data_IF_951835457578
#
_entry.id   IF_951835457578
#
_cell.length_a   1.000
_cell.length_b   1.000
_cell.length_c   1.000
_cell.angle_alpha   90.00
_cell.angle_beta   90.00
_cell.angle_gamma   90.00
#
_symmetry.space_group_name_H-M   'P 1'
#
loop_
_entity.id
_entity.type
_entity.pdbx_description
1 polymer ?
#
# COMPACT_ATOMS: atom_id res chain seq x y z
N UNK A 1 -12.00 3.86 14.89
CA UNK A 1 -11.27 4.80 14.75
C UNK A 1 -9.66 4.88 14.71
N UNK A 2 -9.14 3.30 16.42
CA UNK A 2 -8.00 3.56 16.40
C UNK A 2 -7.46 2.09 15.61
N UNK A 3 -8.32 1.43 14.75
CA UNK A 3 -8.17 0.15 14.22
C UNK A 3 -7.90 0.60 12.79
N UNK A 4 -8.70 2.06 12.45
CA UNK A 4 -8.26 2.78 10.77
C UNK A 4 -7.07 3.25 10.64
N UNK A 5 -6.41 3.96 11.96
CA UNK A 5 -5.07 4.62 12.06
C UNK A 5 -3.62 3.53 11.72
N UNK A 6 -4.26 2.32 12.85
CA UNK A 6 -3.41 1.31 12.81
C UNK A 6 -3.29 0.60 11.69
N UNK A 7 -4.32 0.43 10.54
CA UNK A 7 -3.64 -0.35 9.32
C UNK A 7 -3.32 0.64 8.66
N UNK A 8 -3.72 1.93 8.42
CA UNK A 8 -3.38 2.68 7.49
C UNK A 8 -2.39 2.56 7.35
N UNK A 9 -1.51 3.52 8.79
CA UNK A 9 0.16 3.49 9.29
C UNK A 9 0.59 2.46 8.83
N UNK A 10 0.20 0.87 10.00
CA UNK A 10 0.59 -0.05 9.29
C UNK A 10 0.89 -0.71 7.64
N UNK A 11 -0.18 -0.23 6.90
CA UNK A 11 0.29 -0.28 5.25
C UNK A 11 1.37 0.41 4.97
N UNK A 12 1.55 1.57 5.91
CA UNK A 12 2.10 2.63 4.96
C UNK A 12 3.64 2.56 4.83
N UNK A 13 4.05 2.20 6.57
CA UNK A 13 4.96 1.17 7.08
C UNK A 13 5.81 -0.02 6.26
N UNK A 14 4.48 -0.77 6.20
CA UNK A 14 4.98 -1.96 5.64
C UNK A 14 6.08 -1.45 4.18
N UNK A 15 5.23 -0.86 3.26
CA UNK A 15 5.19 -0.44 2.10
C UNK A 15 6.25 0.26 1.64
N UNK A 16 7.06 0.71 2.76
CA UNK A 16 7.94 2.11 2.92
C UNK A 16 9.49 0.91 3.58
N UNK A 17 9.34 0.39 4.34
CA UNK A 17 10.00 -0.85 4.59
C UNK A 17 10.90 -1.67 3.20
N UNK A 18 9.84 -1.96 2.64
CA UNK A 18 10.04 -2.64 1.17
C UNK A 18 11.22 -1.79 0.39
N UNK A 19 10.68 -0.74 0.23
CA UNK A 19 11.79 0.18 -0.07
C UNK A 19 13.02 0.13 0.30
N UNK A 20 13.13 -0.38 1.49
CA UNK A 20 14.45 0.42 2.21
C UNK A 20 15.24 -1.36 2.17
N UNK A 21 14.64 -2.18 1.90
CA UNK A 21 15.08 -3.74 2.10
C UNK A 21 16.44 -4.32 1.46
N UNK A 22 17.50 -4.70 1.62
CA UNK A 22 18.13 -5.11 1.01
C UNK A 22 18.27 -5.91 -0.10
N UNK A 23 19.38 -6.02 -1.12
CA UNK A 23 18.84 -6.78 -2.38
C UNK A 23 19.59 -8.13 -1.88
N UNK A 24 19.11 -8.99 -2.46
CA UNK A 24 19.90 -10.60 -2.82
C UNK A 24 20.63 -10.63 -2.12
N UNK A 25 22.05 -9.57 -3.23
CA UNK A 25 23.27 -9.97 -3.14
C UNK A 25 23.78 -9.09 -1.57
N UNK A 26 23.08 -8.73 -1.00
CA UNK A 26 23.49 -8.41 0.30
C UNK A 26 22.85 -9.05 1.33
N UNK A 27 21.78 -9.81 1.90
CA UNK A 27 21.36 -10.55 2.90
C UNK A 27 21.32 -11.99 2.26
N UNK A 28 20.74 -12.12 0.96
CA UNK A 28 20.88 -13.43 0.33
C UNK A 28 19.57 -14.11 0.75
N UNK A 29 18.98 -15.56 0.83
CA UNK A 29 17.58 -15.81 1.29
C UNK A 29 16.89 -14.65 2.03
N UNK A 30 17.52 -14.18 2.97
CA UNK A 30 17.01 -13.22 3.86
C UNK A 30 16.24 -12.22 3.60
N UNK A 31 16.42 -11.51 1.99
CA UNK A 31 15.92 -10.45 1.27
C UNK A 31 14.17 -11.23 0.76
N UNK A 32 13.99 -11.96 0.04
CA UNK A 32 12.86 -12.46 0.04
C UNK A 32 11.93 -12.80 1.27
N UNK A 33 12.32 -13.76 1.97
CA UNK A 33 11.81 -13.85 3.33
C UNK A 33 10.95 -12.28 3.98
N UNK A 34 11.86 -11.40 4.32
CA UNK A 34 11.69 -10.37 4.89
C UNK A 34 10.50 -9.88 3.69
N UNK A 35 10.66 -9.60 2.68
CA UNK A 35 9.94 -9.16 1.88
C UNK A 35 8.51 -9.47 1.89
N UNK A 36 7.99 -10.94 1.83
CA UNK A 36 7.35 -12.05 2.19
C UNK A 36 6.42 -11.40 3.46
N UNK A 37 7.35 -11.51 4.56
CA UNK A 37 6.58 -11.07 5.96
C UNK A 37 5.74 -10.01 6.01
N UNK A 38 6.74 -8.51 5.54
CA UNK A 38 6.06 -7.32 5.26
C UNK A 38 4.98 -7.67 4.29
N UNK A 39 4.99 -8.19 3.21
CA UNK A 39 3.57 -8.60 2.46
C UNK A 39 2.50 -9.02 3.68
N UNK A 40 2.58 -10.62 3.85
CA UNK A 40 1.85 -10.89 4.69
C UNK A 40 0.96 -9.67 5.81
N UNK A 41 1.99 -9.51 6.60
CA UNK A 41 1.90 -7.92 7.36
C UNK A 41 0.46 -6.84 6.55
N UNK A 42 1.09 -6.37 5.71
CA UNK A 42 0.13 -5.86 4.96
C UNK A 42 -1.02 -6.26 4.35
N UNK A 43 -1.00 -7.03 4.26
CA UNK A 43 -2.16 -7.90 3.55
C UNK A 43 -2.98 -8.02 5.20
N UNK A 44 -2.53 -8.58 5.70
CA UNK A 44 -3.74 -8.64 7.43
C UNK A 44 -3.92 -7.01 7.56
N UNK A 45 -3.96 -5.76 7.56
CA UNK A 45 -3.82 -5.01 7.59
C UNK A 45 -4.65 -4.13 6.95
N UNK A 46 -5.09 -4.75 5.44
CA UNK A 46 -5.40 -4.40 4.29
C UNK A 46 -6.93 -5.03 4.31
N UNK A 47 -6.83 -6.37 5.21
CA UNK A 47 -7.90 -7.52 4.83
C UNK A 47 -8.81 -7.04 6.20
N UNK A 48 -8.49 -6.95 7.48
CA UNK A 48 -9.10 -6.16 8.63
C UNK A 48 -9.97 -4.91 8.14
N UNK A 49 -8.51 -3.67 7.38
CA UNK A 49 -9.46 -2.53 6.86
C UNK A 49 -10.45 -2.60 6.04
N UNK A 50 -10.69 -3.39 5.18
CA UNK A 50 -11.93 -3.82 4.38
C UNK A 50 -13.04 -3.81 4.84
N UNK A 51 -13.31 -5.07 5.71
CA UNK A 51 -14.51 -5.40 5.85
C UNK A 51 -15.01 -4.90 7.16
N UNK A 52 -14.11 -4.32 8.11
CA UNK A 52 -14.89 -3.14 8.61
C UNK A 52 -15.33 -1.67 8.20
N UNK A 53 -14.24 -1.23 7.18
CA UNK A 53 -14.94 -0.43 6.75
C UNK A 53 -16.51 -0.18 6.18
N UNK A 54 -16.60 -1.41 4.97
CA UNK A 54 -17.81 -1.28 4.43
C UNK A 54 -18.96 -1.71 5.25
N UNK A 55 -18.70 -2.18 6.57
CA UNK A 55 -19.63 -2.52 7.04
C UNK A 55 -20.20 -1.56 8.08
N UNK A 56 -19.21 -0.53 8.53
CA UNK A 56 -19.24 0.71 8.86
C UNK A 56 -20.04 1.85 8.34
N UNK A 57 -19.91 1.78 6.84
CA UNK A 57 -20.28 2.81 5.84
C UNK A 57 -21.62 2.66 6.18
N UNK A 58 -22.16 1.05 5.46
CA UNK A 58 -23.31 0.68 5.14
C UNK A 58 -24.39 1.14 6.72
N UNK A 59 -23.98 0.32 7.59
CA UNK A 59 -24.71 0.49 9.21
C UNK A 59 -24.64 2.28 9.65
N UNK A 60 -24.44 2.81 8.53
CA UNK A 60 -24.19 4.32 9.22
C UNK A 60 -24.77 4.97 7.75
N UNK A 61 -25.59 4.22 6.93
CA UNK A 61 -26.28 5.01 5.60
C UNK A 61 -27.70 4.41 5.34
N UNK A 62 -28.74 5.61 5.17
CA UNK A 62 -29.75 5.53 4.93
C UNK A 62 -30.21 4.41 4.09
N UNK A 63 -31.25 3.75 4.71
CA UNK A 63 -31.56 2.60 3.66
C UNK A 63 -31.93 2.56 2.07
N UNK A 64 -31.79 3.63 1.78
CA UNK A 64 -32.33 3.69 0.27
C UNK A 64 -30.74 4.28 -0.46
N UNK A 65 -29.82 4.50 0.17
CA UNK A 65 -28.40 4.65 0.06
C UNK A 65 -27.38 4.32 0.34
N UNK A 66 -27.52 2.89 0.48
CA UNK A 66 -26.62 1.75 1.35
C UNK A 66 -25.38 1.19 0.16
N UNK A 67 -26.29 1.19 -0.96
CA UNK A 67 -24.89 0.78 -2.16
C UNK A 67 -24.12 1.79 -2.15
N UNK A 68 -24.49 3.37 -2.16
CA UNK A 68 -23.59 4.28 -2.53
C UNK A 68 -22.78 4.53 -1.55
N UNK A 69 -23.18 4.25 -0.25
CA UNK A 69 -22.14 4.14 1.16
C UNK A 69 -20.98 3.32 0.54
N UNK A 70 -21.22 1.76 0.10
CA UNK A 70 -20.96 0.51 0.31
C UNK A 70 -19.77 0.50 -0.68
N UNK A 71 -20.03 1.28 -1.75
CA UNK A 71 -18.97 1.78 -2.92
C UNK A 71 -17.84 2.25 -2.65
N UNK A 72 -18.25 3.27 -1.49
CA UNK A 72 -16.69 4.34 -1.08
C UNK A 72 -15.85 4.15 -0.61
N UNK A 73 -15.67 2.78 0.19
CA UNK A 73 -13.99 2.34 0.43
C UNK A 73 -13.81 1.44 -0.77
N UNK A 74 -14.88 1.21 -1.61
CA UNK A 74 -13.93 0.01 -3.14
C UNK A 74 -13.32 1.35 -4.06
N UNK A 75 -13.69 2.49 -4.33
CA UNK A 75 -13.23 3.55 -5.04
C UNK A 75 -11.60 4.10 -4.46
N UNK A 76 -11.12 3.89 -3.11
CA UNK A 76 -9.81 4.18 -2.41
C UNK A 76 -8.77 2.98 -2.91
N UNK A 77 -9.38 2.14 -3.35
CA UNK A 77 -7.88 1.39 -4.51
C UNK A 77 -7.66 0.96 -5.92
N UNK A 78 -8.94 0.92 -6.71
CA UNK A 78 -8.23 2.23 -7.78
C UNK A 78 -7.48 3.80 -8.15
N UNK A 79 -8.01 4.32 -7.13
CA UNK A 79 -7.01 5.33 -6.85
C UNK A 79 -6.00 5.46 -6.28
N UNK A 80 -5.67 4.74 -5.27
CA UNK A 80 -4.55 4.26 -4.86
C UNK A 80 -3.72 3.72 -5.91
N UNK A 81 -3.88 2.93 -6.65
CA UNK A 81 -3.69 2.38 -8.03
C UNK A 81 -3.15 2.95 -8.74
N UNK A 82 -3.76 4.12 -9.37
CA UNK A 82 -3.35 4.86 -10.02
C UNK A 82 -2.14 5.99 -9.33
N UNK A 83 -2.61 6.27 -8.59
CA UNK A 83 -1.41 7.12 -7.38
C UNK A 83 0.04 6.59 -7.76
N UNK A 84 -0.15 5.40 -7.36
CA UNK A 84 1.09 4.26 -7.00
C UNK A 84 1.36 4.26 -8.83
N UNK A 85 0.81 3.80 -10.04
CA UNK A 85 1.24 4.03 -10.73
C UNK A 85 1.93 5.13 -11.38
N UNK A 86 1.21 6.24 -11.43
CA UNK A 86 1.75 7.56 -11.61
C UNK A 86 3.50 8.10 -10.70
N UNK A 87 3.34 7.72 -9.49
CA UNK A 87 4.55 7.84 -9.03
C UNK A 87 6.24 7.10 -9.91
N UNK A 88 5.69 5.78 -9.77
CA UNK A 88 6.72 4.96 -10.68
C UNK A 88 6.68 5.39 -12.04
N UNK A 89 5.72 5.87 -12.88
CA UNK A 89 5.77 6.72 -14.00
C UNK A 89 6.76 7.68 -14.32
N UNK A 90 6.33 8.58 -13.31
CA UNK A 90 7.14 9.78 -13.00
C UNK A 90 8.54 9.65 -12.95
N UNK A 91 8.86 8.83 -11.90
CA UNK A 91 10.17 8.26 -11.71
C UNK A 91 10.79 7.64 -13.02
N UNK A 92 10.46 6.77 -13.31
CA UNK A 92 10.87 6.14 -14.71
C UNK A 92 11.11 6.82 -15.70
N UNK A 93 10.85 8.15 -16.01
CA UNK A 93 10.64 9.32 -17.17
C UNK A 93 11.82 10.17 -16.40
N UNK A 94 11.74 10.66 -15.24
CA UNK A 94 13.27 11.43 -14.59
C UNK A 94 14.16 10.31 -14.80
N UNK A 95 14.73 9.48 -14.62
CA UNK A 95 16.17 8.66 -14.82
C UNK A 95 16.01 7.99 -15.72
N UNK A 96 17.64 7.50 -16.33
CA UNK A 96 18.10 6.59 -16.64
C UNK A 96 17.53 4.90 -16.53
N UNK A 97 16.86 3.83 -17.26
CA UNK A 97 16.79 3.02 -16.85
C UNK A 97 17.85 2.33 -15.80
N UNK A 98 19.04 1.92 -16.04
CA UNK A 98 19.88 1.23 -15.31
C UNK A 98 19.84 2.49 -13.78
N UNK A 99 19.83 3.65 -13.37
CA UNK A 99 19.09 4.28 -12.00
C UNK A 99 18.09 3.90 -11.89
N UNK A 100 17.21 3.66 -12.60
CA UNK A 100 15.81 2.99 -12.31
C UNK A 100 15.57 1.77 -10.94
N UNK A 101 16.37 1.07 -12.13
CA UNK A 101 16.35 -0.41 -11.65
C UNK A 101 17.54 -0.88 -10.54
N UNK A 102 18.40 0.13 -10.63
CA UNK A 102 19.35 -0.13 -9.57
C UNK A 102 19.24 0.70 -8.05
N UNK A 103 18.56 1.78 -8.29
CA UNK A 103 17.95 2.37 -6.41
C UNK A 103 16.57 3.37 -6.91
N UNK A 104 15.80 3.50 -8.24
CA UNK A 104 15.19 4.89 -8.54
C UNK A 104 13.48 3.93 -7.93
N UNK A 105 13.38 3.07 -8.23
CA UNK A 105 12.55 1.96 -8.11
C UNK A 105 11.83 2.17 -6.20
N UNK A 106 12.97 2.43 -5.57
CA UNK A 106 12.16 2.60 -4.27
C UNK A 106 12.17 4.16 -3.69
N UNK A 107 11.78 4.84 -4.57
CA UNK A 107 11.63 6.09 -4.25
C UNK A 107 10.21 6.04 -3.63
N UNK A 108 9.23 5.47 -4.84
CA UNK A 108 7.67 5.68 -4.49
C UNK A 108 7.54 4.67 -3.32
N UNK A 109 8.03 3.74 -3.05
CA UNK A 109 8.10 2.95 -1.80
C UNK A 109 8.57 3.47 -0.40
N UNK A 110 9.29 4.39 -0.51
CA UNK A 110 9.97 5.35 0.77
C UNK A 110 8.93 6.50 0.90
N UNK A 111 8.09 6.76 -0.28
CA UNK A 111 6.93 8.13 0.05
C UNK A 111 5.77 7.38 0.75
N UNK A 112 5.58 6.47 0.66
CA UNK A 112 4.56 5.84 1.45
C UNK A 112 4.38 5.64 2.56
N UNK A 113 5.60 6.19 3.58
CA UNK A 113 5.66 6.31 4.90
C UNK A 113 5.07 7.49 5.39
N UNK A 114 4.06 7.11 5.98
CA UNK A 114 3.29 7.81 6.77
C UNK A 114 3.33 8.87 7.70
#
# INVERSE_FOLDING_TARGET
KLVLIVTVTGIGLATGLIGILPTFATIGVWAPTLLIVLRIVQGLAVGGEWGSAVTAAVESAPPEKRARYAVMPQVGSPIGTILSSGAFFVIGVLLPPESFEAWGWRIPFIAAIP
#
